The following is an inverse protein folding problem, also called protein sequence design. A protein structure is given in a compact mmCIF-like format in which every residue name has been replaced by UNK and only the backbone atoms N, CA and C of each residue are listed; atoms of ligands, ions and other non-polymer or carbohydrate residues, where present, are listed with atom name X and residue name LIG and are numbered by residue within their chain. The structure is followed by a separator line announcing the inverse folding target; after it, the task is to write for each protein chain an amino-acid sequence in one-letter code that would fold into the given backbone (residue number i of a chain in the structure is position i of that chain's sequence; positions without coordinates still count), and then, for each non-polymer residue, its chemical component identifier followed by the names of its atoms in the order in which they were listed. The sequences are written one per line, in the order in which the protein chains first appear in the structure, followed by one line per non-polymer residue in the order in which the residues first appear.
data_IF_699774033231
#
_entry.id   IF_699774033231
#
_cell.length_a   1.000
_cell.length_b   1.000
_cell.length_c   1.000
_cell.angle_alpha   90.00
_cell.angle_beta   90.00
_cell.angle_gamma   90.00
#
_symmetry.space_group_name_H-M   'P 1'
#
loop_
_entity.id
_entity.type
_entity.pdbx_description
1 polymer ?
#
# COMPACT_ATOMS: atom_id res chain seq x y z
N UNK A 1 -9.96 -19.52 -23.19
CA UNK A 1 -11.16 -19.01 -24.03
C UNK A 1 -11.89 -18.58 -22.52
N UNK A 2 -12.12 -17.21 -22.82
CA UNK A 2 -13.03 -16.35 -22.10
C UNK A 2 -12.53 -15.96 -20.70
N UNK A 3 -11.67 -14.92 -20.29
CA UNK A 3 -11.93 -14.25 -19.39
C UNK A 3 -13.18 -13.66 -18.95
N UNK A 4 -13.86 -14.67 -18.47
CA UNK A 4 -15.53 -14.07 -18.04
C UNK A 4 -14.63 -12.92 -17.09
N UNK A 5 -14.85 -11.20 -17.38
CA UNK A 5 -15.50 -10.52 -16.58
C UNK A 5 -16.19 -11.19 -15.84
N UNK A 6 -16.02 -12.03 -14.21
CA UNK A 6 -17.20 -12.54 -13.09
C UNK A 6 -18.28 -11.74 -13.32
N UNK A 7 -19.51 -12.54 -14.09
CA UNK A 7 -20.53 -12.93 -14.39
C UNK A 7 -21.44 -11.88 -13.47
N UNK A 8 -21.00 -11.17 -12.63
CA UNK A 8 -21.65 -10.27 -11.62
C UNK A 8 -21.41 -8.82 -11.94
N UNK A 9 -20.30 -8.40 -12.40
CA UNK A 9 -19.70 -6.64 -12.43
C UNK A 9 -20.63 -6.62 -13.65
N UNK A 10 -20.40 -7.01 -14.65
CA UNK A 10 -21.13 -6.82 -16.10
C UNK A 10 -22.66 -6.86 -16.02
N UNK A 11 -22.97 -7.79 -15.38
CA UNK A 11 -24.80 -7.51 -15.00
C UNK A 11 -24.97 -6.34 -14.01
N UNK A 12 -23.90 -6.19 -13.08
CA UNK A 12 -24.33 -5.37 -12.24
C UNK A 12 -24.34 -3.96 -12.66
N UNK A 13 -23.45 -3.59 -13.77
CA UNK A 13 -22.93 -2.19 -14.46
C UNK A 13 -24.49 -2.37 -15.78
N UNK A 14 -24.74 -3.16 -16.28
CA UNK A 14 -26.06 -3.16 -17.04
C UNK A 14 -27.58 -3.03 -16.43
N UNK A 15 -27.78 -3.51 -15.28
CA UNK A 15 -28.84 -3.38 -14.11
C UNK A 15 -28.93 -1.67 -13.79
N UNK A 16 -27.81 -1.38 -13.48
CA UNK A 16 -27.45 0.47 -13.36
C UNK A 16 -28.09 1.23 -14.71
N UNK A 17 -27.58 0.65 -15.83
CA UNK A 17 -27.45 1.05 -16.98
C UNK A 17 -28.63 1.30 -17.23
N UNK A 18 -30.01 0.49 -17.20
CA UNK A 18 -30.95 -0.04 -17.06
C UNK A 18 -31.95 0.54 -16.23
N UNK A 19 -31.27 1.24 -14.95
CA UNK A 19 -31.80 1.46 -13.70
C UNK A 19 -32.33 3.17 -14.12
N UNK A 20 -31.30 3.69 -14.52
CA UNK A 20 -30.92 5.16 -14.54
C UNK A 20 -31.19 5.49 -16.35
N UNK A 21 -31.83 4.50 -17.28
CA UNK A 21 -32.66 4.69 -18.19
C UNK A 21 -31.50 5.06 -19.77
N UNK A 22 -30.31 5.19 -19.06
CA UNK A 22 -28.88 5.03 -20.05
C UNK A 22 -28.14 4.07 -20.94
N UNK A 23 -27.80 4.00 -21.80
CA UNK A 23 -26.60 2.93 -22.22
C UNK A 23 -25.08 3.25 -21.76
N UNK A 24 -24.82 2.26 -21.28
CA UNK A 24 -23.27 1.70 -20.42
C UNK A 24 -22.47 2.72 -21.13
N UNK A 25 -22.11 2.61 -22.42
CA UNK A 25 -21.13 3.29 -23.22
C UNK A 25 -21.19 5.15 -23.12
N UNK A 26 -22.79 5.49 -22.61
CA UNK A 26 -23.50 6.60 -23.11
C UNK A 26 -22.92 7.89 -22.01
N UNK A 27 -21.89 9.24 -22.69
CA UNK A 27 -21.71 10.08 -21.54
C UNK A 27 -23.10 10.63 -20.79
N UNK A 28 -24.31 10.54 -21.43
CA UNK A 28 -25.93 10.55 -20.59
C UNK A 28 -25.57 9.49 -18.74
N UNK A 29 -25.08 8.49 -19.25
CA UNK A 29 -24.70 6.69 -18.12
C UNK A 29 -23.72 7.58 -17.07
N UNK A 30 -22.61 7.83 -17.35
CA UNK A 30 -21.57 8.85 -17.07
C UNK A 30 -21.89 9.74 -15.92
N UNK A 31 -22.41 10.91 -16.83
CA UNK A 31 -23.29 12.22 -15.67
C UNK A 31 -24.88 11.63 -14.30
N UNK A 32 -25.06 10.61 -15.09
CA UNK A 32 -26.10 10.03 -14.25
C UNK A 32 -25.31 9.67 -13.25
N UNK A 33 -24.52 8.91 -13.44
CA UNK A 33 -23.62 7.64 -12.00
C UNK A 33 -23.22 8.85 -11.02
N UNK A 34 -22.25 10.03 -11.66
CA UNK A 34 -22.05 11.25 -10.70
C UNK A 34 -22.69 11.70 -9.92
N UNK A 35 -24.24 11.78 -10.65
CA UNK A 35 -25.48 12.62 -9.87
C UNK A 35 -25.78 11.73 -9.26
N UNK A 36 -25.90 10.13 -8.93
CA UNK A 36 -26.00 9.19 -7.70
C UNK A 36 -24.85 9.26 -6.90
N UNK A 37 -23.61 9.28 -7.44
CA UNK A 37 -22.24 9.09 -6.38
C UNK A 37 -22.59 9.93 -4.76
N UNK A 38 -22.69 8.97 -4.24
CA UNK A 38 -22.53 9.11 -2.46
C UNK A 38 -21.37 9.92 -2.13
N UNK A 39 -20.38 10.22 -2.81
CA UNK A 39 -18.82 10.55 -2.00
C UNK A 39 -18.76 11.58 -3.28
N UNK A 40 -19.66 11.95 -4.14
CA UNK A 40 -19.40 13.18 -5.51
C UNK A 40 -18.48 14.70 -4.78
N UNK A 41 -18.98 14.97 -3.30
CA UNK A 41 -18.44 15.93 -2.46
C UNK A 41 -16.81 15.97 -1.79
N UNK A 42 -16.09 14.79 -2.13
CA UNK A 42 -14.85 14.80 -1.61
C UNK A 42 -14.15 15.47 -2.49
N UNK A 43 -14.67 15.13 -4.03
CA UNK A 43 -13.37 15.73 -4.97
C UNK A 43 -13.36 17.00 -4.80
N UNK A 44 -13.85 17.67 -4.02
CA UNK A 44 -13.89 19.05 -3.95
C UNK A 44 -12.89 19.49 -2.79
N UNK A 45 -12.02 18.39 -1.89
CA UNK A 45 -11.77 18.62 -0.98
C UNK A 45 -10.17 17.81 -0.98
N UNK A 46 -10.07 17.73 -2.62
CA UNK A 46 -8.68 17.69 -3.14
C UNK A 46 -7.90 18.67 -3.84
N UNK A 47 -6.90 18.55 -4.12
CA UNK A 47 -6.22 19.76 -5.17
C UNK A 47 -6.49 19.32 -6.57
N UNK A 48 -6.92 19.21 -7.53
CA UNK A 48 -6.83 18.70 -8.48
C UNK A 48 -5.31 19.29 -9.25
N UNK A 49 -4.61 19.25 -10.07
CA UNK A 49 -3.69 19.97 -11.20
C UNK A 49 -4.56 20.28 -12.37
N UNK A 50 -4.84 21.45 -12.86
CA UNK A 50 -4.84 22.47 -13.74
C UNK A 50 -3.90 21.94 -15.03
N UNK A 51 -4.51 21.89 -16.11
CA UNK A 51 -4.27 21.67 -17.37
C UNK A 51 -3.15 22.53 -17.95
N UNK A 52 -3.43 23.98 -17.42
CA UNK A 52 -2.49 25.30 -17.58
C UNK A 52 -0.60 25.00 -16.74
N UNK A 53 -1.10 24.22 -15.80
CA UNK A 53 0.57 23.73 -14.47
C UNK A 53 0.98 22.87 -14.96
N UNK A 54 0.19 22.09 -15.66
CA UNK A 54 0.85 20.32 -15.87
C UNK A 54 2.13 20.81 -16.91
N UNK A 55 3.37 20.10 -17.44
CA UNK A 55 4.52 20.35 -17.92
C UNK A 55 3.81 19.77 -19.68
N UNK A 56 3.37 18.01 -19.06
CA UNK A 56 2.76 17.82 -20.66
C UNK A 56 1.61 17.82 -20.93
N UNK A 57 0.76 18.79 -21.32
CA UNK A 57 -0.21 18.86 -22.02
C UNK A 57 -0.51 19.28 -23.14
N UNK A 58 -1.16 18.85 -24.08
CA UNK A 58 -1.89 19.20 -25.45
C UNK A 58 -2.64 20.72 -25.62
N UNK A 59 -2.98 21.37 -24.20
CA UNK A 59 -3.94 22.30 -24.37
C UNK A 59 -3.82 22.77 -22.43
N UNK A 60 -3.40 23.95 -22.43
CA UNK A 60 -3.51 25.03 -21.26
C UNK A 60 -4.42 25.48 -21.30
N UNK A 61 -5.96 25.64 -20.07
CA UNK A 61 -6.79 25.48 -19.77
C UNK A 61 -6.77 25.44 -18.34
N UNK A 62 -7.72 26.26 -17.59
CA UNK A 62 -8.07 26.20 -16.10
C UNK A 62 -9.03 24.75 -15.80
N UNK A 63 -9.09 24.24 -16.51
CA UNK A 63 -10.02 22.80 -16.37
C UNK A 63 -8.94 21.95 -15.48
N UNK A 64 -9.80 21.14 -14.66
CA UNK A 64 -8.53 19.83 -13.90
C UNK A 64 -8.45 19.02 -15.10
N UNK A 65 -7.06 18.04 -14.90
CA UNK A 65 -6.74 17.28 -15.04
C UNK A 65 -7.50 16.26 -15.07
N UNK A 66 -7.66 15.36 -16.22
CA UNK A 66 -8.17 13.97 -15.70
C UNK A 66 -6.66 12.95 -15.15
N UNK A 67 -7.29 12.41 -13.93
CA UNK A 67 -5.74 12.30 -13.13
C UNK A 67 -6.03 10.73 -12.64
N UNK A 68 -5.65 10.04 -13.68
CA UNK A 68 -5.45 8.70 -13.55
C UNK A 68 -4.53 7.85 -12.98
N UNK A 69 -3.49 8.33 -12.14
CA UNK A 69 -2.20 8.12 -10.92
C UNK A 69 -2.52 8.58 -10.07
N UNK A 70 -3.48 8.03 -9.16
CA UNK A 70 -3.72 8.00 -8.23
C UNK A 70 -2.90 7.45 -7.29
N UNK A 71 -2.65 5.80 -8.23
CA UNK A 71 -2.10 4.55 -7.29
C UNK A 71 -0.58 4.84 -7.55
N UNK A 72 -0.14 5.89 -7.74
CA UNK A 72 1.47 6.04 -8.02
C UNK A 72 1.86 7.66 -6.58
N UNK A 73 1.01 8.16 -7.20
CA UNK A 73 1.10 9.56 -6.51
C UNK A 73 -0.78 10.06 -6.23
N UNK A 74 -1.00 9.84 -5.17
CA UNK A 74 -2.38 10.58 -4.30
C UNK A 74 -2.30 11.80 -4.61
N UNK A 75 -3.81 12.45 -4.68
CA UNK A 75 -3.53 14.05 -4.90
C UNK A 75 -3.42 14.57 -3.62
N UNK A 76 -3.29 15.29 -3.04
CA UNK A 76 -2.96 16.30 -2.48
C UNK A 76 -4.46 16.45 -1.55
N UNK A 77 -5.06 16.48 -0.07
CA UNK A 77 -5.62 16.79 0.62
C UNK A 77 -5.76 18.07 1.00
N UNK A 78 -6.95 19.31 0.26
CA UNK A 78 -6.91 20.56 0.86
C UNK A 78 -6.20 20.91 2.59
N UNK A 79 -6.21 19.79 3.41
CA UNK A 79 -6.50 19.83 4.50
C UNK A 79 -4.83 20.05 4.96
N UNK A 80 -4.21 18.92 3.75
CA UNK A 80 -2.71 19.00 4.34
C UNK A 80 -1.78 20.33 4.16
N UNK A 81 -2.09 21.28 3.67
CA UNK A 81 -1.34 22.39 3.81
C UNK A 81 -1.70 22.90 5.38
N UNK A 82 -2.89 23.16 5.47
CA UNK A 82 -3.19 23.44 7.15
C UNK A 82 -2.80 23.14 8.13
N UNK A 83 -2.55 21.24 8.04
CA UNK A 83 -1.77 20.45 8.96
C UNK A 83 -0.65 20.41 9.16
N UNK A 84 0.33 21.21 8.42
CA UNK A 84 1.55 21.11 7.95
C UNK A 84 1.76 22.42 8.58
N UNK A 85 1.24 23.67 8.55
CA UNK A 85 1.42 24.85 9.16
C UNK A 85 0.94 24.74 10.49
N UNK A 86 0.46 24.02 11.09
CA UNK A 86 -0.10 24.08 12.26
C UNK A 86 1.28 23.45 13.04
N UNK A 87 1.88 22.55 12.73
CA UNK A 87 2.96 21.46 12.74
C UNK A 87 4.30 23.12 12.88
N UNK A 88 4.38 23.49 12.05
CA UNK A 88 5.60 24.71 12.00
C UNK A 88 5.51 25.82 12.73
N UNK A 89 3.87 26.18 13.13
CA UNK A 89 3.43 27.15 13.89
C UNK A 89 4.08 26.60 15.15
N UNK A 90 3.62 25.17 15.68
CA UNK A 90 4.28 24.97 17.16
C UNK A 90 5.74 24.79 17.12
N UNK A 91 6.34 24.26 16.31
CA UNK A 91 7.64 23.96 16.33
C UNK A 91 8.12 25.51 16.47
N UNK A 92 8.14 26.72 15.44
CA UNK A 92 8.05 27.98 16.16
C UNK A 92 8.01 28.71 16.95
N UNK A 93 6.48 28.38 17.40
CA UNK A 93 6.15 29.22 18.71
C UNK A 93 7.09 28.41 20.05
N UNK A 94 7.27 26.93 20.35
CA UNK A 94 7.00 26.02 21.29
C UNK A 94 8.84 25.85 21.55
N UNK A 95 9.47 25.95 20.30
CA UNK A 95 11.38 25.01 20.41
C UNK A 95 10.73 23.71 20.66
N UNK A 96 11.66 23.68 22.10
CA UNK A 96 11.48 22.04 22.47
C UNK A 96 10.41 21.65 23.04
N UNK A 97 9.62 22.46 23.67
CA UNK A 97 8.03 22.22 24.52
C UNK A 97 7.60 21.41 23.46
N UNK A 98 7.34 21.49 21.76
CA UNK A 98 6.38 20.97 20.69
C UNK A 98 7.15 19.14 21.11
N UNK A 99 7.74 19.13 21.27
CA UNK A 99 7.87 17.42 22.01
C UNK A 99 6.63 16.92 22.76
N UNK A 100 5.80 17.76 23.29
CA UNK A 100 5.16 16.97 24.30
C UNK A 100 4.02 17.94 24.17
N UNK A 101 3.71 19.18 23.08
CA UNK A 101 2.68 19.94 23.32
C UNK A 101 2.23 20.57 21.92
N UNK A 102 0.75 20.64 22.03
CA UNK A 102 0.26 21.21 20.41
C UNK A 102 -0.24 20.37 19.15
N UNK A 103 -0.25 20.68 18.26
CA UNK A 103 -0.64 19.73 17.57
C UNK A 103 -0.20 19.02 16.90
N UNK A 104 -0.24 17.38 16.87
CA UNK A 104 0.95 16.22 16.87
C UNK A 104 2.58 16.55 17.30
N UNK A 105 2.36 16.35 18.89
CA UNK A 105 3.39 16.67 19.67
C UNK A 105 4.72 15.71 19.12
N UNK A 106 5.71 16.21 18.98
CA UNK A 106 6.76 15.57 18.49
C UNK A 106 7.66 14.18 18.65
N UNK A 107 7.48 14.11 20.19
CA UNK A 107 7.69 12.82 20.53
C UNK A 107 6.52 11.59 20.71
N UNK A 108 5.27 12.17 20.30
CA UNK A 108 4.15 10.60 19.78
C UNK A 108 3.32 11.16 18.55
N UNK A 109 4.21 11.91 17.78
CA UNK A 109 2.58 11.84 16.74
C UNK A 109 2.53 11.09 15.58
N UNK A 110 3.04 9.75 15.95
CA UNK A 110 3.12 8.34 15.09
C UNK A 110 1.83 7.76 15.46
N UNK A 111 1.29 8.34 17.06
CA UNK A 111 0.56 7.33 17.73
C UNK A 111 -1.28 8.24 17.26
N UNK A 112 -1.13 8.92 16.64
CA UNK A 112 -2.29 9.81 16.27
C UNK A 112 -3.39 9.09 15.15
N UNK A 113 -2.21 8.62 13.95
CA UNK A 113 -3.18 7.81 12.56
C UNK A 113 -3.19 6.38 13.03
N UNK A 114 -2.33 5.65 14.00
CA UNK A 114 -2.42 4.47 14.24
C UNK A 114 -3.91 3.87 14.48
N UNK A 115 -4.85 4.21 14.69
CA UNK A 115 -6.31 3.43 15.34
C UNK A 115 -6.79 2.97 13.39
N UNK A 116 -6.87 4.57 13.24
CA UNK A 116 -7.23 4.71 11.74
C UNK A 116 -6.84 3.56 10.82
N UNK A 117 -5.23 3.62 10.72
CA UNK A 117 -4.33 2.90 9.88
C UNK A 117 -4.53 1.48 9.88
N UNK A 118 -4.69 0.99 11.33
CA UNK A 118 -4.56 -0.53 11.31
C UNK A 118 -6.35 -0.41 11.17
N UNK A 119 -6.90 -0.13 11.20
CA UNK A 119 -8.12 -0.35 10.71
C UNK A 119 -8.33 -0.47 8.84
N UNK A 120 -7.44 0.58 8.48
CA UNK A 120 -7.59 0.32 6.81
C UNK A 120 -6.51 -0.78 6.67
N UNK A 121 -6.05 -1.66 7.44
CA UNK A 121 -4.88 -2.66 7.54
C UNK A 121 -5.45 -4.35 7.80
N UNK A 122 -6.71 -3.95 8.59
CA UNK A 122 -7.00 -5.22 9.42
C UNK A 122 -6.38 -5.98 10.30
N UNK A 123 -6.10 -4.95 10.75
CA UNK A 123 -5.23 -5.64 12.40
C UNK A 123 -5.31 -4.40 13.49
N UNK A 124 -4.88 -5.32 14.86
CA UNK A 124 -4.89 -4.33 16.06
C UNK A 124 -3.72 -3.33 15.50
N UNK A 125 -4.28 -2.12 16.52
CA UNK A 125 -2.95 -1.37 16.70
C UNK A 125 -1.67 -1.45 17.11
N UNK A 126 -1.48 -2.39 18.09
CA UNK A 126 -0.17 -2.83 18.00
C UNK A 126 0.37 -3.56 17.17
N UNK A 127 -0.34 -4.51 16.48
CA UNK A 127 0.65 -4.94 15.55
C UNK A 127 1.32 -3.66 14.26
N UNK A 128 1.02 -2.85 14.57
CA UNK A 128 0.96 -1.43 13.39
C UNK A 128 2.24 -0.49 14.10
N UNK A 129 2.83 -0.40 12.79
CA UNK A 129 4.14 0.91 13.42
C UNK A 129 4.61 1.73 12.26
N UNK A 130 4.37 2.82 12.33
CA UNK A 130 4.65 3.80 11.31
C UNK A 130 6.17 4.35 11.71
N UNK A 131 7.08 3.66 10.36
CA UNK A 131 8.60 4.08 10.63
C UNK A 131 9.08 4.60 8.61
N UNK A 132 10.08 5.01 8.77
CA UNK A 132 10.69 5.34 7.51
C UNK A 132 9.84 5.01 6.47
N UNK A 133 10.64 4.73 5.25
CA UNK A 133 9.81 4.51 4.25
C UNK A 133 9.76 2.78 3.57
N UNK A 134 8.92 2.59 2.84
CA UNK A 134 8.48 1.38 2.41
C UNK A 134 9.54 0.30 2.18
N UNK A 135 10.63 0.15 1.04
CA UNK A 135 11.64 -0.29 0.98
C UNK A 135 12.68 -0.05 2.28
N UNK A 136 12.92 0.27 3.46
CA UNK A 136 13.37 0.41 4.43
C UNK A 136 13.20 -0.39 5.51
N UNK A 137 11.61 -0.46 5.48
CA UNK A 137 11.06 -1.36 5.81
C UNK A 137 10.98 -2.87 5.96
N UNK A 138 10.87 -3.06 4.50
CA UNK A 138 11.00 -4.03 3.76
C UNK A 138 12.63 -4.92 4.64
N UNK A 139 13.55 -3.99 4.18
CA UNK A 139 15.12 -4.57 5.19
C UNK A 139 14.51 -5.07 6.52
N UNK A 140 14.64 -3.95 7.02
CA UNK A 140 13.94 -4.09 8.44
C UNK A 140 13.49 -5.72 8.74
N UNK A 141 12.38 -5.93 8.24
CA UNK A 141 11.73 -6.61 8.28
C UNK A 141 12.00 -8.41 7.76
N UNK A 142 12.91 -7.86 6.89
CA UNK A 142 13.72 -9.07 6.23
C UNK A 142 14.77 -9.27 7.37
N UNK A 143 15.50 -8.31 7.72
CA UNK A 143 16.57 -8.92 8.77
C UNK A 143 15.83 -9.57 9.56
N UNK A 144 14.61 -9.64 10.47
CA UNK A 144 14.32 -10.08 11.35
C UNK A 144 13.44 -11.29 11.18
N UNK A 145 12.76 -11.55 9.77
CA UNK A 145 11.83 -12.44 9.52
C UNK A 145 12.67 -14.04 8.31
N UNK A 146 13.26 -13.08 7.35
CA UNK A 146 14.23 -14.13 6.62
C UNK A 146 15.61 -14.43 7.68
N UNK A 147 15.13 -15.84 7.96
CA UNK A 147 16.17 -16.89 9.03
C UNK A 147 16.88 -17.79 7.82
N UNK A 148 17.39 -17.93 7.04
CA UNK A 148 18.05 -19.06 6.44
C UNK A 148 18.52 -19.91 7.35
N UNK A 149 18.46 -21.19 7.44
CA UNK A 149 18.79 -22.38 8.01
C UNK A 149 19.63 -23.22 7.35
N UNK A 150 20.41 -23.95 7.35
CA UNK A 150 20.82 -25.10 6.22
C UNK A 150 20.28 -24.95 5.21
N UNK A 151 19.27 -26.16 4.64
CA UNK A 151 18.63 -26.07 2.94
C UNK A 151 17.30 -24.83 2.67
N UNK A 152 16.88 -24.53 3.72
CA UNK A 152 15.69 -23.55 3.73
C UNK A 152 16.72 -22.58 4.12
N UNK A 153 16.84 -21.75 2.66
CA UNK A 153 17.15 -20.22 2.21
C UNK A 153 16.72 -19.73 1.42
N UNK A 154 16.11 -20.36 0.44
CA UNK A 154 15.47 -19.98 -0.71
C UNK A 154 14.22 -18.41 -0.24
N UNK A 155 14.17 -17.70 -1.20
CA UNK A 155 13.20 -16.66 -1.34
C UNK A 155 11.86 -16.49 -2.64
N UNK A 156 10.80 -16.86 -2.09
CA UNK A 156 9.92 -16.64 -3.21
C UNK A 156 9.35 -14.68 -3.68
N UNK A 157 9.40 -14.80 -4.76
CA UNK A 157 8.93 -13.07 -5.48
C UNK A 157 8.36 -13.42 -7.07
N UNK A 158 7.27 -12.57 -7.14
CA UNK A 158 7.24 -12.56 -8.64
C UNK A 158 7.81 -11.95 -9.49
N UNK A 159 8.43 -12.85 -10.74
CA UNK A 159 9.34 -12.14 -11.81
C UNK A 159 9.17 -11.04 -12.11
N UNK A 160 8.12 -10.37 -12.40
CA UNK A 160 7.94 -9.08 -12.62
C UNK A 160 7.53 -8.02 -11.16
N UNK A 161 8.54 -8.67 -10.25
CA UNK A 161 8.10 -7.65 -8.92
C UNK A 161 8.18 -6.31 -8.83
N UNK A 162 7.95 -5.08 -8.13
CA UNK A 162 8.13 -3.97 -7.95
C UNK A 162 9.60 -3.73 -7.59
N UNK A 163 11.05 -2.89 -8.77
CA UNK A 163 12.20 -3.23 -8.87
C UNK A 163 12.72 -3.21 -7.22
N UNK A 164 12.25 -2.11 -6.60
CA UNK A 164 12.70 -2.05 -5.36
C UNK A 164 12.90 -2.87 -4.18
N UNK A 165 11.53 -4.00 -4.27
CA UNK A 165 11.39 -5.15 -3.58
C UNK A 165 12.40 -7.03 -4.36
N UNK A 166 11.97 -6.26 -5.67
CA UNK A 166 13.28 -7.16 -5.86
C UNK A 166 14.99 -7.16 -5.33
N UNK A 167 15.47 -5.83 -5.63
CA UNK A 167 16.26 -5.35 -5.02
C UNK A 167 16.76 -5.96 -3.88
N UNK A 168 15.81 -5.60 -3.16
CA UNK A 168 15.81 -6.00 -1.38
C UNK A 168 15.76 -7.31 -1.44
N UNK A 169 15.21 -8.10 -1.68
CA UNK A 169 15.13 -9.71 -1.97
C UNK A 169 16.74 -10.00 -2.12
N UNK A 170 16.94 -9.65 -3.55
CA UNK A 170 18.62 -10.30 -4.06
C UNK A 170 19.18 -9.61 -3.27
N UNK A 171 19.47 -8.35 -2.25
CA UNK A 171 20.54 -7.99 -1.50
C UNK A 171 20.20 -9.01 0.06
N UNK A 172 19.45 -9.07 0.33
CA UNK A 172 19.31 -9.78 1.30
C UNK A 172 19.54 -11.30 1.77
N UNK A 173 19.69 -12.10 0.13
CA UNK A 173 20.47 -13.20 -0.26
C UNK A 173 21.64 -13.01 -0.16
N UNK A 174 22.35 -12.24 -1.00
CA UNK A 174 23.90 -12.15 -0.86
C UNK A 174 24.71 -11.50 0.56
N UNK A 175 23.19 -10.76 1.41
CA UNK A 175 23.87 -10.20 2.31
C UNK A 175 24.25 -11.68 3.63
N UNK A 176 23.60 -12.34 3.62
CA UNK A 176 23.82 -13.66 4.11
C UNK A 176 23.91 -14.67 3.24
N UNK A 177 25.07 -14.11 2.46
CA UNK A 177 26.06 -15.41 1.63
C UNK A 177 25.30 -16.40 0.54
N UNK A 178 24.21 -16.38 0.55
CA UNK A 178 23.36 -16.73 -0.93
C UNK A 178 23.71 -16.27 -2.35
N UNK A 179 23.91 -16.57 -3.17
CA UNK A 179 23.34 -16.44 -4.68
C UNK A 179 22.13 -16.16 -5.08
N UNK A 180 21.95 -15.09 -6.25
CA UNK A 180 20.34 -14.71 -6.27
C UNK A 180 20.22 -16.29 -7.15
N UNK A 181 20.99 -16.77 -8.03
CA UNK A 181 20.98 -17.68 -8.90
C UNK A 181 20.37 -19.06 -8.47
N UNK A 182 20.55 -19.16 -6.87
CA UNK A 182 20.45 -20.77 -6.09
C UNK A 182 19.15 -20.37 -5.10
N UNK A 183 19.55 -19.32 -4.44
CA UNK A 183 18.83 -18.38 -3.54
C UNK A 183 17.19 -17.97 -3.59
N UNK A 184 17.12 -17.52 -5.25
CA UNK A 184 15.55 -16.68 -6.02
C UNK A 184 14.83 -17.78 -5.96
N UNK A 185 13.76 -17.74 -5.64
CA UNK A 185 12.37 -18.42 -6.67
C UNK A 185 11.75 -17.33 -7.51
N UNK A 186 11.73 -17.44 -8.37
CA UNK A 186 10.46 -16.18 -9.56
C UNK A 186 9.66 -16.77 -9.59
N UNK A 187 8.42 -16.39 -9.43
CA UNK A 187 6.61 -17.09 -9.39
C UNK A 187 6.69 -16.43 -11.16
N UNK A 188 6.98 -16.84 -12.15
CA UNK A 188 6.05 -17.07 -13.27
C UNK A 188 5.04 -16.78 -13.80
N UNK A 189 4.48 -15.89 -14.78
CA UNK A 189 2.80 -15.89 -15.43
C UNK A 189 3.07 -17.27 -16.62
N UNK A 190 1.82 -17.72 -16.69
CA UNK A 190 1.86 -18.84 -17.93
C UNK A 190 2.17 -18.64 -19.18
N UNK A 191 2.77 -19.14 -20.26
CA UNK A 191 2.87 -18.22 -21.53
C UNK A 191 1.80 -17.98 -22.02
N UNK A 192 1.43 -16.67 -22.46
CA UNK A 192 0.53 -15.93 -23.07
C UNK A 192 -0.52 -15.19 -22.25
N UNK A 193 -0.22 -14.92 -20.67
CA UNK A 193 -0.73 -14.25 -19.81
C UNK A 193 0.72 -13.31 -19.07
N UNK A 194 -0.06 -12.31 -18.06
CA UNK A 194 1.15 -11.45 -17.25
C UNK A 194 0.52 -11.81 -15.65
N UNK A 195 -0.57 -12.56 -15.78
CA UNK A 195 -1.37 -12.76 -14.52
C UNK A 195 -0.16 -14.17 -13.79
N UNK A 196 -0.43 -14.48 -13.02
CA UNK A 196 0.52 -15.52 -11.99
C UNK A 196 -0.88 -15.95 -11.21
N UNK A 197 -1.32 -17.48 -11.64
CA UNK A 197 -2.10 -18.21 -11.66
C UNK A 197 -2.41 -19.01 -9.86
N UNK A 198 -3.06 -18.50 -9.38
CA UNK A 198 -2.60 -18.91 -7.56
C UNK A 198 -1.96 -20.26 -7.60
N UNK A 199 -2.85 -21.29 -8.35
CA UNK A 199 -2.63 -22.59 -8.32
C UNK A 199 -1.09 -22.76 -8.53
N UNK A 200 -0.19 -22.14 -9.42
CA UNK A 200 1.50 -22.00 -9.74
C UNK A 200 1.77 -21.73 -8.17
N UNK A 201 1.44 -20.76 -7.40
CA UNK A 201 1.87 -19.78 -6.11
C UNK A 201 2.09 -21.37 -5.43
N UNK A 202 0.72 -22.31 -5.52
CA UNK A 202 0.66 -22.71 -4.48
C UNK A 202 1.36 -24.10 -4.65
N UNK A 203 1.16 -24.63 -6.18
CA UNK A 203 2.14 -25.84 -6.61
C UNK A 203 3.37 -25.50 -6.38
N UNK A 204 4.21 -24.37 -6.00
CA UNK A 204 5.98 -23.99 -5.88
C UNK A 204 5.41 -24.22 -4.55
N UNK A 205 4.81 -23.92 -3.85
CA UNK A 205 5.23 -23.63 -2.39
C UNK A 205 4.87 -25.41 -1.85
N UNK A 206 4.12 -26.15 -2.46
CA UNK A 206 4.30 -27.35 -2.30
C UNK A 206 5.66 -28.34 -2.54
N UNK A 207 5.67 -28.08 -3.79
CA UNK A 207 7.21 -28.59 -4.39
C UNK A 207 8.61 -28.22 -3.60
N UNK A 208 9.23 -26.80 -3.29
CA UNK A 208 9.77 -26.19 -2.63
C UNK A 208 10.04 -25.67 -1.55
N UNK A 209 8.52 -25.82 -0.79
CA UNK A 209 8.67 -25.82 0.64
C UNK A 209 9.26 -25.44 1.66
N UNK A 210 10.17 -27.00 1.98
CA UNK A 210 11.08 -27.21 2.61
C UNK A 210 12.09 -26.30 2.79
N UNK A 211 12.84 -26.20 1.27
CA UNK A 211 13.61 -24.96 0.86
C UNK A 211 13.57 -23.55 1.43
N UNK A 212 11.64 -23.16 1.19
CA UNK A 212 11.92 -21.48 1.05
C UNK A 212 11.50 -20.91 2.76
N UNK A 213 13.06 -20.23 3.22
CA UNK A 213 12.47 -19.62 4.34
C UNK A 213 11.83 -18.24 4.44
N UNK A 214 11.48 -17.62 3.00
CA UNK A 214 10.13 -16.68 2.96
C UNK A 214 9.82 -16.32 1.96
N UNK A 215 8.32 -16.15 1.77
CA UNK A 215 7.81 -16.04 0.31
C UNK A 215 7.46 -14.39 0.41
N UNK A 216 7.74 -13.65 -0.26
CA UNK A 216 7.28 -11.74 0.16
C UNK A 216 6.20 -12.28 -1.31
N UNK A 217 5.28 -11.30 -0.94
CA UNK A 217 4.39 -11.27 -2.42
C UNK A 217 3.67 -9.94 -1.96
N UNK A 218 3.21 -9.30 -3.16
CA UNK A 218 2.62 -8.31 -3.17
C UNK A 218 0.74 -8.41 -3.12
N UNK A 219 0.22 -7.61 -2.27
CA UNK A 219 -1.05 -7.81 -2.20
C UNK A 219 -1.81 -7.72 -3.69
N UNK A 220 -1.01 -6.56 -4.16
CA UNK A 220 -1.66 -6.07 -5.37
C UNK A 220 -0.65 -5.53 -6.19
N UNK A 221 -0.59 -6.96 -7.51
CA UNK A 221 0.47 -6.81 -8.18
C UNK A 221 0.46 -5.20 -9.28
N UNK A 222 1.85 -4.50 -8.93
CA UNK A 222 1.69 -2.76 -8.80
C UNK A 222 1.55 -2.58 -10.51
N UNK A 223 1.67 -3.66 -11.97
CA UNK A 223 1.69 -3.45 -13.44
C UNK A 223 0.38 -3.85 -13.54
N UNK A 224 0.11 -5.31 -13.22
CA UNK A 224 -1.11 -6.43 -13.62
C UNK A 224 -2.45 -5.53 -12.69
N UNK A 225 -2.15 -5.13 -11.57
CA UNK A 225 -3.68 -4.67 -10.95
C UNK A 225 -4.30 -6.29 -10.62
N UNK A 226 -3.30 -7.18 -10.65
CA UNK A 226 -3.76 -8.44 -10.08
C UNK A 226 -3.77 -8.80 -8.67
N UNK A 227 -4.66 -9.22 -7.62
CA UNK A 227 -5.11 -9.23 -6.19
C UNK A 227 -5.01 -10.72 -5.94
N UNK A 228 -4.01 -11.07 -5.36
CA UNK A 228 -3.66 -12.22 -4.72
C UNK A 228 -4.75 -12.69 -3.58
N UNK A 229 -5.48 -14.17 -3.23
CA UNK A 229 -5.81 -14.37 -1.76
C UNK A 229 -4.47 -15.10 -1.15
N UNK A 230 -4.01 -14.03 -0.14
CA UNK A 230 -3.24 -13.75 0.96
C UNK A 230 -3.13 -14.71 1.95
N UNK A 231 -5.17 -14.61 2.24
CA UNK A 231 -5.04 -15.90 3.27
C UNK A 231 -5.05 -16.99 2.90
N UNK A 232 -5.23 -17.62 1.71
CA UNK A 232 -5.13 -18.74 1.34
C UNK A 232 -3.66 -19.21 0.98
N UNK A 233 -2.68 -18.60 0.59
CA UNK A 233 -1.25 -18.57 -0.07
C UNK A 233 -0.37 -18.55 1.47
N UNK A 234 -0.92 -17.55 2.63
CA UNK A 234 -0.64 -17.54 4.15
C UNK A 234 -0.59 -19.33 4.33
N UNK A 235 -1.84 -19.33 4.48
CA UNK A 235 -1.86 -20.75 5.31
C UNK A 235 -1.03 -21.90 4.60
N UNK A 236 -1.14 -21.82 3.23
CA UNK A 236 0.07 -23.04 2.17
C UNK A 236 1.46 -23.10 2.56
N UNK A 237 1.98 -21.68 2.56
CA UNK A 237 3.26 -21.54 3.27
C UNK A 237 3.52 -21.60 4.68
N UNK A 238 3.02 -21.78 5.60
CA UNK A 238 2.78 -21.58 7.07
C UNK A 238 2.59 -23.16 7.00
N UNK A 239 2.08 -24.26 6.14
CA UNK A 239 2.21 -25.25 6.16
C UNK A 239 3.54 -26.40 5.60
N UNK A 240 3.97 -25.14 5.71
CA UNK A 240 5.61 -26.09 4.92
C UNK A 240 6.70 -25.49 5.80
N UNK A 241 6.70 -24.42 7.17
CA UNK A 241 7.70 -23.85 7.61
C UNK A 241 7.91 -22.33 6.96
N UNK A 242 7.44 -21.79 6.24
CA UNK A 242 7.40 -21.25 5.42
C UNK A 242 7.13 -19.68 5.95
N UNK A 243 7.62 -18.87 6.02
CA UNK A 243 7.15 -17.37 6.54
C UNK A 243 6.70 -16.69 5.14
N UNK A 244 5.91 -15.36 5.94
CA UNK A 244 5.23 -14.65 4.71
C UNK A 244 5.36 -13.23 4.65
N UNK A 245 5.93 -12.41 4.15
CA UNK A 245 6.30 -11.10 4.01
C UNK A 245 5.17 -10.39 3.08
N UNK A 246 4.14 -9.32 2.96
CA UNK A 246 3.46 -8.80 2.02
C UNK A 246 3.73 -7.49 1.65
N UNK A 247 4.17 -7.19 0.88
CA UNK A 247 3.87 -5.63 0.26
C UNK A 247 2.30 -5.40 -0.16
N UNK A 248 2.45 -4.32 0.80
CA UNK A 248 0.44 -3.86 0.68
C UNK A 248 0.65 -2.45 0.05
N UNK A 249 1.57 -2.00 -1.00
CA UNK A 249 1.50 -0.66 -0.89
C UNK A 249 0.44 -0.34 -2.09
N UNK A 250 -0.39 -1.43 -2.87
CA UNK A 250 -1.13 -0.94 -3.84
C UNK A 250 -2.55 -1.30 -3.62
N UNK A 251 -2.52 -2.01 -1.93
CA UNK A 251 -3.46 -2.24 -1.74
C UNK A 251 -4.18 -1.56 -0.40
N UNK A 252 -3.61 -1.10 0.44
CA UNK A 252 -3.98 -0.14 1.56
C UNK A 252 -4.56 0.96 1.33
N UNK A 253 -6.03 0.90 1.42
CA UNK A 253 -7.19 2.29 0.66
C UNK A 253 -7.67 2.31 -0.47
N UNK A 254 -7.12 1.06 -1.13
CA UNK A 254 -7.54 1.02 -2.66
C UNK A 254 -8.55 -0.25 -2.38
N UNK A 255 -8.48 -1.75 -1.45
CA UNK A 255 -9.23 -2.78 -1.67
C UNK A 255 -9.54 -2.79 -0.02
N UNK A 256 -10.45 -4.03 0.24
CA UNK A 256 -10.27 -4.41 1.55
C UNK A 256 -9.42 -5.21 1.94
N UNK A 257 -8.80 -5.04 3.18
CA UNK A 257 -7.04 -5.56 3.75
C UNK A 257 -7.39 -5.69 4.83
N UNK A 258 -6.93 -7.43 5.17
CA UNK A 258 -7.41 -7.91 6.70
C UNK A 258 -5.95 -8.67 7.04
N UNK A 259 -5.10 -8.17 7.12
CA UNK A 259 -3.70 -8.76 7.68
C UNK A 259 -3.58 -9.66 8.75
N UNK A 260 -4.68 -9.12 9.93
CA UNK A 260 -4.22 -10.09 11.27
C UNK A 260 -5.20 -11.79 10.38
N UNK A 261 -6.21 -11.50 9.90
CA UNK A 261 -7.01 -12.46 9.33
C UNK A 261 -6.48 -13.22 8.64
N UNK A 262 -5.67 -12.68 7.58
CA UNK A 262 -4.68 -13.49 6.81
C UNK A 262 -3.75 -14.11 7.28
N UNK A 263 -3.28 -13.90 8.68
CA UNK A 263 -2.33 -14.55 9.07
C UNK A 263 -0.84 -14.18 8.70
N UNK A 264 -0.78 -13.68 8.15
CA UNK A 264 0.65 -13.01 7.43
C UNK A 264 1.70 -12.47 8.93
N UNK A 265 2.72 -12.92 8.21
CA UNK A 265 4.15 -12.77 9.67
C UNK A 265 3.91 -11.70 9.30
N UNK A 266 4.25 -10.69 8.67
CA UNK A 266 4.65 -8.96 8.50
C UNK A 266 4.25 -8.48 7.19
N UNK A 267 4.07 -7.23 7.35
CA UNK A 267 3.92 -6.58 5.80
C UNK A 267 4.17 -5.10 5.64
N UNK A 268 4.82 -4.62 4.94
CA UNK A 268 4.90 -2.90 4.71
C UNK A 268 3.92 -2.24 3.83
N UNK A 269 4.10 -1.15 3.38
CA UNK A 269 3.62 -0.41 2.30
C UNK A 269 3.78 1.11 2.55
N UNK A 270 3.13 2.14 1.82
CA UNK A 270 3.77 3.33 1.28
C UNK A 270 2.56 4.34 1.57
N UNK A 271 2.60 5.62 1.95
CA UNK A 271 1.38 6.54 2.63
C UNK A 271 0.89 7.44 1.44
N UNK A 272 1.70 7.37 0.02
CA UNK A 272 2.08 8.43 -0.98
C UNK A 272 0.88 7.97 -1.94
N UNK A 273 0.51 6.53 -2.23
CA UNK A 273 0.14 6.39 -3.13
C UNK A 273 -1.78 6.29 -2.89
N UNK A 274 -2.60 5.56 -3.06
CA UNK A 274 -3.69 5.74 -2.92
C UNK A 274 -4.48 6.72 -0.87
N UNK A 275 -3.38 6.43 -0.10
CA UNK A 275 -3.32 7.16 1.22
C UNK A 275 -2.86 8.65 1.08
N UNK A 276 -2.37 9.30 -0.65
CA UNK A 276 -2.74 10.16 -0.09
C UNK A 276 -1.86 11.48 0.28
N UNK A 277 -0.28 11.30 0.77
CA UNK A 277 -0.01 11.72 1.92
C UNK A 277 1.68 12.65 1.27
N UNK A 278 1.23 12.48 0.05
CA UNK A 278 2.27 13.40 -0.60
C UNK A 278 3.58 12.42 -1.18
N UNK A 279 4.60 12.82 -1.91
CA UNK A 279 5.64 11.64 -2.31
C UNK A 279 6.89 11.47 -0.91
N UNK A 280 6.84 10.07 -1.30
CA UNK A 280 8.03 10.13 0.22
C UNK A 280 7.92 9.95 1.31
N UNK A 281 6.53 10.17 1.53
CA UNK A 281 5.82 10.58 2.79
C UNK A 281 5.88 8.80 4.02
N UNK A 282 5.61 8.72 4.78
CA UNK A 282 6.28 7.78 6.08
C UNK A 282 5.95 6.62 5.41
N UNK A 283 6.47 5.60 5.76
CA UNK A 283 5.71 4.52 5.33
C UNK A 283 5.28 3.41 6.79
N UNK A 284 4.73 2.08 6.25
CA UNK A 284 4.17 1.51 7.61
C UNK A 284 4.74 0.25 7.69
N UNK A 285 4.72 -0.63 8.59
CA UNK A 285 5.22 -1.90 9.14
C UNK A 285 3.90 -2.48 9.68
N UNK A 286 3.56 -3.56 9.57
CA UNK A 286 2.50 -4.92 10.00
C UNK A 286 3.68 -5.77 10.32
N UNK A 287 3.16 -6.78 12.25
CA UNK A 287 3.52 -7.43 12.50
C UNK A 287 3.15 -8.02 13.13
N UNK A 288 2.76 -9.55 12.70
CA UNK A 288 1.73 -10.25 13.67
C UNK A 288 1.77 -10.29 14.92
N UNK A 289 0.60 -10.30 15.80
CA UNK A 289 0.94 -10.39 17.45
C UNK A 289 1.88 -11.39 17.91
N UNK A 290 1.63 -12.30 17.38
CA UNK A 290 2.46 -14.08 17.24
C UNK A 290 3.96 -13.44 17.65
N UNK A 291 4.51 -12.70 17.27
CA UNK A 291 5.72 -12.52 16.85
C UNK A 291 6.19 -11.62 18.00
N UNK A 292 5.06 -10.22 18.21
CA UNK A 292 5.88 -9.53 19.12
C UNK A 292 6.77 -9.55 20.97
N UNK A 293 6.20 -10.32 20.97
CA UNK A 293 7.07 -11.23 22.20
C UNK A 293 9.21 -10.99 22.12
N UNK A 294 9.26 -11.04 20.43
CA UNK A 294 10.57 -11.35 20.28
C UNK A 294 11.01 -9.69 19.65
N UNK A 295 12.61 -9.76 20.17
CA UNK A 295 12.86 -8.46 19.39
C UNK A 295 13.21 -8.10 18.12
N UNK A 296 13.02 -7.42 17.80
CA UNK A 296 13.48 -6.72 16.38
C UNK A 296 15.00 -7.03 16.37
N UNK A 297 15.03 -7.29 15.36
CA UNK A 297 16.88 -7.23 14.59
C UNK A 297 17.81 -6.89 14.56
N UNK A 298 17.42 -5.00 14.38
CA UNK A 298 17.72 -4.36 14.93
C UNK A 298 16.86 -3.02 15.84
N UNK A 299 17.71 -2.14 16.77
CA UNK A 299 16.34 -1.37 17.42
C UNK A 299 17.28 -0.26 17.71
N UNK A 300 16.22 0.53 18.08
CA UNK A 300 16.90 2.25 18.50
C UNK A 300 15.95 2.55 19.28
N UNK A 301 16.39 3.63 19.95
CA UNK A 301 15.59 4.51 21.18
C UNK A 301 14.17 4.72 21.07
N UNK A 302 13.53 5.03 20.00
CA UNK A 302 12.28 5.08 20.34
C UNK A 302 11.92 4.07 19.93
N UNK A 303 12.23 2.52 20.02
CA UNK A 303 11.54 1.57 20.15
C UNK A 303 11.57 0.96 21.90
N UNK A 304 11.85 2.19 22.55
CA UNK A 304 11.80 1.79 24.35
C UNK A 304 10.23 2.08 24.53
N UNK A 305 10.15 1.76 25.50
CA UNK A 305 8.85 1.66 26.37
C UNK A 305 8.30 3.01 25.89
N UNK A 306 7.45 4.01 25.61
CA UNK A 306 6.83 5.34 25.45
C UNK A 306 6.57 5.77 26.82
N UNK A 307 6.51 5.41 27.55
CA UNK A 307 6.48 5.59 29.24
C UNK A 307 8.40 6.01 29.81
N UNK A 308 8.66 5.04 29.21
CA UNK A 308 10.21 5.75 30.32
C UNK A 308 11.44 5.69 29.03
N UNK A 309 10.92 5.69 27.62
CA UNK A 309 11.90 6.29 26.71
C UNK A 309 13.03 7.45 26.84
N UNK A 310 12.76 8.22 27.75
CA UNK A 310 13.15 9.95 28.12
C UNK A 310 14.18 9.85 29.62
N UNK A 311 14.14 8.58 30.22
CA UNK A 311 14.47 8.40 31.12
C UNK A 311 16.55 8.25 30.57
N UNK A 312 16.43 7.68 29.64
CA UNK A 312 17.85 7.54 28.58
C UNK A 312 18.72 6.74 29.75
N UNK A 313 17.90 5.42 30.52
CA UNK A 313 18.60 3.85 30.66
C UNK A 313 19.19 3.45 29.87
N UNK A 314 20.02 2.74 30.50
CA UNK A 314 21.23 2.15 29.30
C UNK A 314 21.21 0.96 28.68
N UNK A 315 19.93 0.17 29.36
CA UNK A 315 19.13 -1.01 29.11
C UNK A 315 18.26 -0.38 27.98
N UNK A 316 18.19 -1.66 26.88
CA UNK A 316 16.75 -1.33 25.64
C UNK A 316 15.78 -2.00 26.83
N UNK A 317 14.87 -1.10 26.56
CA UNK A 317 13.57 -1.60 27.73
C UNK A 317 12.37 -1.50 26.08
N UNK A 318 12.28 -2.50 25.26
CA UNK A 318 11.33 -2.37 24.17
C UNK A 318 9.57 -2.11 24.57
N UNK A 319 8.91 -1.12 23.60
CA UNK A 319 7.37 -1.13 23.69
C UNK A 319 6.77 -2.90 24.30
N UNK A 320 6.02 -3.27 25.07
CA UNK A 320 5.42 -4.35 25.55
C UNK A 320 4.67 -4.72 24.67
N UNK A 321 5.12 -5.91 23.52
CA UNK A 321 4.11 -6.89 22.91
C UNK A 321 3.62 -5.99 21.35
N UNK A 322 3.88 -5.12 20.77
CA UNK A 322 4.35 -4.22 19.78
C UNK A 322 5.02 -3.67 18.74
N UNK A 323 4.51 -3.53 17.59
CA UNK A 323 5.43 -3.71 16.44
C UNK A 323 5.78 -1.92 16.97
N UNK A 324 5.64 -1.01 17.56
CA UNK A 324 6.06 0.05 18.07
C UNK A 324 7.82 -0.09 18.55
N UNK A 325 8.17 -1.69 19.04
CA UNK A 325 9.55 -1.89 19.13
C UNK A 325 10.50 -2.12 18.11
N UNK A 326 9.91 -1.99 16.69
CA UNK A 326 10.90 -1.73 15.49
C UNK A 326 11.06 -0.20 15.22
N UNK A 327 10.76 0.55 15.89
CA UNK A 327 10.98 2.07 15.62
C UNK A 327 12.77 2.54 15.99
N UNK A 328 13.30 2.88 14.94
CA UNK A 328 14.51 3.47 15.18
C UNK A 328 15.22 4.52 15.96
N UNK A 329 14.04 5.44 14.93
CA UNK A 329 14.23 6.82 15.08
C UNK A 329 13.25 7.88 15.36
N UNK A 330 13.00 9.10 15.93
CA UNK A 330 11.56 10.26 15.88
C UNK A 330 11.26 10.03 14.55
N UNK A 331 9.46 9.77 15.18
CA UNK A 331 9.11 10.12 13.86
C UNK A 331 8.48 11.47 13.42
N UNK A 332 9.07 12.02 12.23
CA UNK A 332 8.63 13.41 11.87
C UNK A 332 7.64 13.85 11.92
N UNK A 333 7.11 14.86 12.88
CA UNK A 333 5.46 15.48 12.52
C UNK A 333 5.23 15.64 11.29
N UNK A 334 5.75 16.71 10.09
CA UNK A 334 6.02 17.18 9.06
C UNK A 334 5.27 15.40 8.59
N UNK A 335 5.84 14.67 8.30
CA UNK A 335 5.08 13.56 7.50
C UNK A 335 3.81 13.10 7.89
N UNK A 336 3.39 13.39 9.52
CA UNK A 336 2.14 12.81 9.96
C UNK A 336 1.25 13.30 9.40
N UNK A 337 1.38 15.09 9.58
CA UNK A 337 0.58 16.19 9.24
C UNK A 337 -0.26 15.60 7.98
N UNK A 338 0.55 15.19 6.71
CA UNK A 338 -0.62 14.52 5.60
C UNK A 338 -1.36 13.50 5.71
N UNK A 339 -0.53 12.14 6.69
CA UNK A 339 -1.50 11.28 6.52
C UNK A 339 -2.57 11.44 7.48
N UNK A 340 -2.87 12.52 8.41
CA UNK A 340 -4.10 12.95 9.28
C UNK A 340 -4.64 13.68 8.18
N UNK A 341 -4.72 14.33 7.12
CA UNK A 341 -5.07 14.67 6.19
C UNK A 341 -5.65 13.82 5.56
N UNK A 342 -5.26 12.58 5.13
CA UNK A 342 -5.17 11.91 4.42
C UNK A 342 -7.16 10.94 5.12
N UNK A 343 -6.57 10.41 6.44
CA UNK A 343 -7.24 9.92 7.08
C UNK A 343 -8.35 10.57 7.68
N UNK A 344 -8.48 11.81 7.67
CA UNK A 344 -9.96 12.62 7.86
C UNK A 344 -11.06 11.85 6.59
N UNK A 345 -10.17 12.23 5.83
CA UNK A 345 -11.30 12.08 4.36
C UNK A 345 -11.48 10.22 4.12
N UNK A 346 -10.92 9.32 4.48
CA UNK A 346 -10.97 7.73 4.69
C UNK A 346 -12.20 7.45 5.42
N UNK A 347 -12.17 8.29 6.96
CA UNK A 347 -12.88 7.86 7.85
C UNK A 347 -14.18 8.49 7.51
N UNK A 348 -14.39 9.90 6.70
CA UNK A 348 -15.43 10.58 6.50
C UNK A 348 -16.41 10.10 5.59
N UNK A 349 -15.78 9.25 4.70
CA UNK A 349 -16.15 8.97 3.11
C UNK A 349 -16.48 6.99 3.87
N UNK A 350 -15.64 6.32 4.68
CA UNK A 350 -16.25 4.88 4.61
C UNK A 350 -15.99 3.97 3.70
N UNK A 351 -15.98 2.68 4.19
CA UNK A 351 -15.30 1.98 3.48
C UNK A 351 -15.90 1.53 2.58
N UNK A 352 -17.37 0.91 2.50
CA UNK A 352 -18.13 0.10 1.81
C UNK A 352 -18.43 1.14 0.52
N UNK A 353 -18.32 2.63 0.73
CA UNK A 353 -19.38 3.19 -0.23
C UNK A 353 -17.80 3.29 -1.09
N UNK A 354 -16.50 3.46 -0.62
CA UNK A 354 -15.69 3.97 -1.16
C UNK A 354 -15.48 2.80 -2.03
N UNK A 355 -15.30 1.36 -1.55
CA UNK A 355 -15.02 -0.23 -2.34
C UNK A 355 -16.22 -0.32 -3.47
N UNK A 356 -17.06 0.17 -3.20
CA UNK A 356 -18.54 -0.17 -4.50
C UNK A 356 -18.73 1.11 -5.23
N UNK A 357 -17.96 2.21 -5.01
CA UNK A 357 -17.64 3.50 -5.99
C UNK A 357 -16.06 2.67 -6.92
N UNK A 358 -15.28 2.22 -6.84
CA UNK A 358 -14.16 2.13 -6.93
C UNK A 358 -14.29 0.84 -7.77
N UNK A 359 -15.10 -0.37 -7.32
CA UNK A 359 -15.30 -1.32 -8.20
C UNK A 359 -16.05 -0.51 -9.65
N UNK A 360 -16.72 -0.07 -9.37
CA UNK A 360 -18.22 0.08 -10.75
C UNK A 360 -17.33 1.35 -11.48
N UNK A 361 -16.92 2.26 -10.92
CA UNK A 361 -15.44 2.85 -11.73
C UNK A 361 -14.57 2.09 -12.91
N UNK A 362 -14.19 1.40 -12.18
CA UNK A 362 -13.36 0.42 -13.23
C UNK A 362 -14.14 -0.67 -13.58
N UNK A 363 -14.86 -1.27 -13.67
CA UNK A 363 -15.62 -1.99 -13.94
C UNK A 363 -15.89 -1.31 -15.83
N UNK A 364 -16.60 0.26 -15.76
CA UNK A 364 -17.11 0.90 -16.67
C UNK A 364 -16.47 1.21 -17.02
N UNK A 365 -14.66 1.52 -17.06
CA UNK A 365 -13.69 1.84 -17.79
C UNK A 365 -13.35 0.29 -18.66
N UNK A 366 -13.46 -0.74 -18.22
CA UNK A 366 -13.29 -2.14 -18.66
C UNK A 366 -14.00 -2.29 -19.90
N UNK A 367 -15.89 -1.84 -19.71
CA UNK A 367 -16.15 -2.20 -20.25
C UNK A 367 -16.11 -1.53 -21.32
N UNK A 368 -15.66 0.17 -21.42
CA UNK A 368 -15.75 1.01 -22.35
C UNK A 368 -14.27 0.31 -23.74
N UNK A 369 -13.96 -0.08 -23.03
CA UNK A 369 -12.06 -0.63 -23.37
C UNK A 369 -12.82 -2.08 -24.63
N UNK A 370 -13.43 -2.65 -24.07
CA UNK A 370 -14.15 -4.24 -24.86
C UNK A 370 -14.75 -3.76 -25.34
N UNK A 371 -15.58 -3.08 -25.19
CA UNK A 371 -17.00 -2.74 -26.35
C UNK A 371 -16.23 -1.77 -28.02
N UNK A 372 -15.45 -1.23 -27.77
CA UNK A 372 -14.09 -0.59 -28.64
C UNK A 372 -13.44 -1.12 -29.14
N UNK A 373 -13.53 -1.67 -30.63
CA UNK A 373 -12.34 -1.68 -31.87
C UNK A 373 -11.85 -0.50 -31.22
N UNK A 374 -10.53 0.16 -30.95
CA UNK A 374 -9.97 1.46 -30.85
C UNK A 374 -9.78 1.80 -32.42
N UNK A 375 -10.59 2.23 -33.32
CA UNK A 375 -10.85 2.92 -34.43
C UNK A 375 -11.79 4.30 -33.82
N UNK A 376 -10.26 5.27 -33.14
CA UNK A 376 -10.38 7.08 -33.16
C UNK A 376 -10.12 7.18 -32.08
N UNK A 377 -9.82 6.90 -31.12
CA UNK A 377 -9.35 7.14 -29.64
C UNK A 377 -7.87 6.76 -29.62
N UNK A 378 -7.34 8.31 -30.30
CA UNK A 378 -5.60 7.93 -30.33
C UNK A 378 -5.47 9.03 -29.26
N UNK A 379 -4.90 7.51 -27.83
CA UNK A 379 -3.84 7.73 -27.21
C UNK A 379 -3.01 8.13 -28.02
N UNK A 380 -2.18 9.29 -28.23
CA UNK A 380 -1.08 9.41 -28.17
C UNK A 380 -0.32 9.21 -26.95
N UNK A 381 0.05 8.41 -26.34
CA UNK A 381 1.27 8.44 -25.80
C UNK A 381 2.48 8.19 -26.25
N UNK A 382 3.38 9.44 -26.35
CA UNK A 382 4.82 9.11 -27.21
C UNK A 382 5.46 8.35 -26.14
N UNK A 383 6.07 7.03 -26.20
CA UNK A 383 7.46 6.46 -25.44
C UNK A 383 8.37 7.26 -26.04
N UNK A 384 8.96 8.16 -24.54
CA UNK A 384 10.40 8.75 -24.49
C UNK A 384 10.45 8.72 -23.71
N UNK A 385 10.34 7.81 -22.58
CA UNK A 385 11.32 7.48 -21.17
C UNK A 385 11.96 6.85 -21.28
N UNK A 386 12.51 5.58 -22.03
CA UNK A 386 12.97 5.14 -21.89
C UNK A 386 14.68 5.44 -22.27
N UNK A 387 14.80 6.64 -22.60
CA UNK A 387 16.35 6.81 -23.03
C UNK A 387 16.77 8.04 -21.94
N UNK A 388 17.30 8.12 -20.76
CA UNK A 388 17.89 9.00 -20.29
C UNK A 388 18.57 8.25 -18.85
#
# INVERSE_FOLDING_TARGET
MSQVIQPTLLSELQALAKDVGHLLESEKFANAMDAHDELKQFRSEFVYPKMKDLPCTASKTDEDSIYLCGHSLGLMPKKTRNNINKVLDCWGQMGAEHHYNGYLPAAFCELYPKDEMARLAGCFPYELVIMNGLTVNLHLLMLKFYKPSGERYKIVIEEAAFPSDLYAVKSQLQYYGYTVVDGLIELKPRPGTEIIEEDDVLEVIRREGQCIALLVLPVVQYYTGQVYDIGTLTKAAHGQGCTVLCDAAHAIGNIPVELHNWDVDCAVWCSYKYLNSGAGGTGMAFVHERHLSELPAVHGWWGNDTRTKFEMRREFEPVPYSADSYKLSNCPPLLIAPIMASLDLFSRAGDEARYRKQRIITASQINLRSSKSLSSCVLKYRTSLLDV
#
